data_IF_028286588457
#
_entry.id   IF_028286588457
#
_cell.length_a   1.000
_cell.length_b   1.000
_cell.length_c   1.000
_cell.angle_alpha   90.00
_cell.angle_beta   90.00
_cell.angle_gamma   90.00
#
_symmetry.space_group_name_H-M   'P 1'
#
loop_
_entity.id
_entity.type
_entity.pdbx_description
1 polymer ?
#
# COMPACT_ATOMS: atom_id res chain seq x y z
N UNK A 1 -11.43 22.77 -17.22
CA UNK A 1 -11.24 22.73 -15.81
C UNK A 1 -10.45 23.78 -14.74
N UNK A 2 -9.34 24.01 -15.03
CA UNK A 2 -8.65 24.82 -13.97
C UNK A 2 -8.73 26.69 -14.54
N UNK A 3 -9.96 26.70 -15.12
CA UNK A 3 -10.21 28.39 -15.44
C UNK A 3 -10.16 29.50 -14.84
N UNK A 4 -10.15 28.87 -13.32
CA UNK A 4 -10.79 30.03 -12.48
C UNK A 4 -9.39 30.07 -11.83
N UNK A 5 -8.42 29.67 -12.15
CA UNK A 5 -6.85 29.38 -11.56
C UNK A 5 -5.96 30.79 -11.43
N UNK A 6 -5.25 31.30 -10.69
CA UNK A 6 -4.16 32.43 -11.09
C UNK A 6 -3.21 31.27 -12.35
N UNK A 7 -2.58 31.72 -12.99
CA UNK A 7 -1.88 31.51 -13.79
C UNK A 7 -0.55 30.94 -12.95
N UNK A 8 0.10 31.36 -12.54
CA UNK A 8 1.24 30.98 -11.59
C UNK A 8 1.03 29.85 -10.53
N UNK A 9 -0.67 29.70 -10.13
CA UNK A 9 -0.60 28.57 -9.15
C UNK A 9 -0.69 27.24 -10.36
N UNK A 10 -1.47 27.47 -11.24
CA UNK A 10 -1.84 26.48 -12.30
C UNK A 10 -0.01 25.84 -13.16
N UNK A 11 1.24 26.93 -13.37
CA UNK A 11 1.94 26.52 -13.85
C UNK A 11 2.89 25.69 -12.33
N UNK A 12 2.49 26.11 -11.10
CA UNK A 12 3.09 25.68 -10.23
C UNK A 12 2.98 24.11 -9.47
N UNK A 13 1.40 24.06 -10.43
CA UNK A 13 0.56 22.55 -10.10
C UNK A 13 1.03 21.88 -11.17
N UNK A 14 2.01 22.58 -12.51
CA UNK A 14 2.04 21.35 -13.64
C UNK A 14 3.52 20.90 -13.17
N UNK A 15 4.22 22.24 -12.92
CA UNK A 15 5.52 21.29 -12.23
C UNK A 15 5.96 20.92 -11.49
N UNK A 16 4.83 20.38 -10.66
CA UNK A 16 4.97 19.61 -9.21
C UNK A 16 5.26 18.43 -9.25
N UNK A 17 4.76 17.34 -10.73
CA UNK A 17 4.72 16.50 -10.78
C UNK A 17 5.44 15.63 -11.57
N UNK A 18 6.23 14.56 -11.42
CA UNK A 18 7.21 13.84 -12.78
C UNK A 18 5.98 13.30 -14.06
N UNK A 19 6.68 12.80 -14.96
CA UNK A 19 6.08 12.25 -16.01
C UNK A 19 5.09 10.91 -15.69
N UNK A 20 5.28 10.19 -14.86
CA UNK A 20 4.61 8.83 -14.52
C UNK A 20 3.18 9.35 -14.23
N UNK A 21 3.00 10.49 -13.54
CA UNK A 21 1.97 10.90 -12.69
C UNK A 21 1.16 11.69 -14.02
N UNK A 22 1.71 12.12 -15.02
CA UNK A 22 0.72 12.83 -16.36
C UNK A 22 0.56 11.60 -17.30
N UNK A 23 1.84 10.45 -17.14
CA UNK A 23 0.77 9.69 -17.92
C UNK A 23 -0.23 8.04 -17.57
N UNK A 24 -0.11 8.32 -16.33
CA UNK A 24 -0.74 7.33 -15.70
C UNK A 24 -2.26 7.44 -15.07
N UNK A 25 -2.68 9.05 -15.10
CA UNK A 25 -4.36 9.03 -14.62
C UNK A 25 -4.69 10.03 -15.10
N UNK A 26 -6.20 10.48 -15.96
CA UNK A 26 -6.95 10.37 -16.26
C UNK A 26 -6.70 12.24 -15.94
N UNK A 27 -7.84 13.12 -16.66
CA UNK A 27 -7.88 14.31 -16.35
C UNK A 27 -8.58 14.73 -14.98
N UNK A 28 -9.15 14.00 -14.96
CA UNK A 28 -10.17 14.32 -13.61
C UNK A 28 -9.50 13.80 -12.38
N UNK A 29 -8.70 13.10 -12.34
CA UNK A 29 -8.18 12.62 -11.48
C UNK A 29 -7.00 13.72 -11.01
N UNK A 30 -6.45 14.21 -12.53
CA UNK A 30 -5.00 15.34 -11.99
C UNK A 30 -5.76 16.93 -11.80
N UNK A 31 -6.76 16.86 -11.98
CA UNK A 31 -7.63 18.37 -11.23
C UNK A 31 -8.43 17.66 -10.06
N UNK A 32 -8.82 17.28 -9.71
CA UNK A 32 -8.94 16.51 -8.00
C UNK A 32 -7.71 16.47 -7.09
N UNK A 33 -6.74 16.28 -7.66
CA UNK A 33 -5.59 16.39 -7.26
C UNK A 33 -4.93 17.49 -6.55
N UNK A 34 -4.88 18.28 -7.86
CA UNK A 34 -4.54 19.83 -7.80
C UNK A 34 -5.57 20.49 -6.92
N UNK A 35 -6.71 20.16 -6.74
CA UNK A 35 -7.48 21.08 -6.00
C UNK A 35 -7.23 20.55 -4.71
N UNK A 36 -7.30 19.04 -4.49
CA UNK A 36 -6.73 18.49 -2.96
C UNK A 36 -5.41 19.18 -2.82
N UNK A 37 -4.60 19.50 -3.50
CA UNK A 37 -2.76 19.84 -2.98
C UNK A 37 -3.25 21.40 -2.85
N UNK A 38 -4.05 22.25 -3.87
CA UNK A 38 -3.96 23.29 -2.99
C UNK A 38 -4.73 23.80 -1.76
N UNK A 39 -5.62 22.90 -1.55
CA UNK A 39 -6.30 23.19 -0.30
C UNK A 39 -5.60 22.88 1.09
N UNK A 40 -4.86 21.91 0.98
CA UNK A 40 -4.00 21.23 2.05
C UNK A 40 -2.81 22.07 2.34
N UNK A 41 -2.19 22.64 0.92
CA UNK A 41 -1.31 23.51 1.39
C UNK A 41 -1.75 25.02 2.04
N UNK A 42 -2.90 25.34 1.52
CA UNK A 42 -3.05 26.53 2.28
C UNK A 42 -4.10 26.55 3.95
N UNK A 43 -4.25 25.29 4.11
CA UNK A 43 -4.62 24.72 4.88
C UNK A 43 -3.78 24.71 6.23
N UNK A 44 -1.97 24.18 5.65
CA UNK A 44 -1.32 23.23 6.60
C UNK A 44 -1.72 21.91 6.93
N UNK A 45 -2.32 21.36 6.27
CA UNK A 45 -3.04 20.00 6.49
C UNK A 45 -2.14 19.07 6.65
N UNK A 46 -1.54 18.09 7.78
CA UNK A 46 -0.41 17.26 7.54
C UNK A 46 -0.68 15.96 6.92
N UNK A 47 -2.20 15.85 6.55
CA UNK A 47 -2.52 14.43 5.66
C UNK A 47 -3.68 14.86 5.66
N UNK A 48 -4.44 14.92 4.14
CA UNK A 48 -5.26 15.45 3.57
C UNK A 48 -5.89 14.30 3.12
N UNK A 49 -6.45 13.59 2.88
CA UNK A 49 -7.70 12.65 2.11
C UNK A 49 -9.08 12.82 1.80
N UNK A 50 -9.06 12.36 0.68
CA UNK A 50 -10.29 12.64 -0.31
C UNK A 50 -10.36 11.16 -0.51
N UNK A 51 -12.06 10.85 -0.71
CA UNK A 51 -12.64 9.52 -1.09
C UNK A 51 -13.60 9.25 -2.04
N UNK A 52 -13.65 9.05 -2.96
CA UNK A 52 -14.95 8.61 -4.15
C UNK A 52 -15.11 7.33 -4.21
N UNK A 53 -16.23 7.00 -3.88
CA UNK A 53 -16.98 5.50 -4.05
C UNK A 53 -17.74 5.95 -5.65
N UNK A 54 -17.31 4.51 -6.54
CA UNK A 54 -17.90 3.65 -7.71
C UNK A 54 -18.52 2.63 -7.21
N UNK A 55 -19.74 2.30 -6.88
CA UNK A 55 -20.48 1.51 -6.95
C UNK A 55 -20.56 0.73 -7.98
N UNK A 56 -20.49 0.54 -9.16
CA UNK A 56 -20.38 0.14 -10.27
C UNK A 56 -19.34 -1.20 -10.58
N UNK A 57 -18.20 -0.13 -9.93
CA UNK A 57 -16.85 -1.18 -10.00
C UNK A 57 -16.71 -1.90 -8.58
N UNK A 58 -17.69 -1.44 -7.62
CA UNK A 58 -17.51 -1.82 -5.99
C UNK A 58 -16.28 -1.26 -5.66
N UNK A 59 -16.01 0.13 -5.77
CA UNK A 59 -14.22 0.21 -4.95
C UNK A 59 -14.73 1.69 -4.47
N UNK A 60 -13.78 2.14 -3.33
CA UNK A 60 -13.78 3.09 -3.85
C UNK A 60 -12.08 3.90 -3.58
N UNK A 61 -12.27 4.77 -4.49
CA UNK A 61 -11.14 5.34 -4.63
C UNK A 61 -10.86 6.58 -3.74
N UNK A 62 -9.27 6.64 -2.30
CA UNK A 62 -8.82 7.14 -1.75
C UNK A 62 -7.69 8.17 -2.54
N UNK A 63 -7.23 8.91 -2.33
CA UNK A 63 -6.24 9.68 -2.58
C UNK A 63 -6.09 10.12 -1.06
N UNK A 64 -4.67 10.11 -0.76
CA UNK A 64 -3.85 10.55 0.17
C UNK A 64 -2.77 11.61 -0.15
N UNK A 65 -2.67 12.94 0.53
CA UNK A 65 -2.03 13.87 0.19
C UNK A 65 -0.93 14.04 1.79
N UNK A 66 0.37 13.75 1.93
CA UNK A 66 0.80 14.18 3.28
C UNK A 66 2.54 13.97 2.65
N UNK A 67 3.45 14.27 3.38
CA UNK A 67 4.75 14.60 3.33
C UNK A 67 4.95 13.08 3.18
N UNK A 68 6.24 13.05 2.04
CA UNK A 68 6.57 11.97 1.46
C UNK A 68 8.08 11.45 2.50
N UNK A 69 8.05 9.97 2.91
CA UNK A 69 9.29 9.28 3.39
C UNK A 69 8.98 8.18 3.16
N UNK A 70 10.15 7.67 3.64
CA UNK A 70 10.65 5.98 3.80
C UNK A 70 9.55 5.17 4.99
N UNK A 71 8.91 4.09 3.73
CA UNK A 71 7.97 3.47 5.02
C UNK A 71 6.30 3.65 4.78
N UNK A 72 5.93 4.82 3.80
CA UNK A 72 5.10 5.26 4.04
C UNK A 72 4.11 4.25 3.80
N UNK A 73 4.19 3.81 2.61
CA UNK A 73 3.00 2.93 1.83
C UNK A 73 2.65 2.07 2.93
N UNK A 74 4.27 1.19 3.49
CA UNK A 74 3.52 0.30 5.13
C UNK A 74 2.36 1.31 5.89
N UNK A 75 2.85 2.12 6.69
CA UNK A 75 2.30 3.00 7.19
C UNK A 75 0.54 3.03 7.36
N UNK A 76 0.67 3.47 6.01
CA UNK A 76 -1.12 3.65 5.49
C UNK A 76 -1.57 2.37 5.11
N UNK A 77 -0.95 1.20 4.72
CA UNK A 77 -1.45 -0.30 4.28
C UNK A 77 -1.74 -0.62 5.94
N UNK A 78 -1.27 -0.30 6.94
CA UNK A 78 -1.33 -0.60 8.34
C UNK A 78 -2.50 0.08 8.96
N UNK A 79 -3.13 1.06 8.75
CA UNK A 79 -3.97 1.83 8.48
C UNK A 79 -5.16 1.72 8.13
N UNK A 80 -5.35 1.22 6.83
CA UNK A 80 -6.31 0.22 5.91
C UNK A 80 -6.44 -0.81 7.09
N UNK A 81 -5.63 -1.82 7.15
CA UNK A 81 -5.71 -3.06 7.77
C UNK A 81 -6.23 -2.83 9.35
N UNK A 82 -6.23 -1.86 9.96
CA UNK A 82 -7.27 -1.68 10.91
C UNK A 82 -8.50 -1.04 11.00
N UNK A 83 -8.35 -0.42 10.38
CA UNK A 83 -10.10 0.06 9.51
C UNK A 83 -10.68 -0.89 8.77
N UNK A 84 -10.32 -2.31 8.44
CA UNK A 84 -11.30 -2.98 7.51
C UNK A 84 -11.21 -2.85 6.45
N UNK A 85 -10.72 -2.04 5.85
CA UNK A 85 -10.42 -1.61 4.72
C UNK A 85 -9.67 -2.66 3.93
N UNK A 86 -9.99 -3.33 2.89
CA UNK A 86 -9.33 -4.07 1.72
C UNK A 86 -8.64 -3.07 0.78
N UNK A 87 -6.84 -3.06 0.50
CA UNK A 87 -6.67 -2.77 -0.73
C UNK A 87 -6.69 -3.37 -2.25
N UNK A 88 -6.94 -2.97 -2.69
CA UNK A 88 -7.30 -4.02 -4.34
C UNK A 88 -5.84 -3.46 -5.34
N UNK A 89 -5.92 -1.66 -5.48
CA UNK A 89 -4.72 -1.25 -5.91
C UNK A 89 -4.28 -0.16 -5.95
N UNK A 90 -3.43 0.54 -5.61
CA UNK A 90 -2.42 1.64 -5.13
C UNK A 90 -1.45 1.67 -6.30
N UNK A 91 -1.50 3.52 -6.67
CA UNK A 91 -0.59 4.02 -6.87
C UNK A 91 0.04 4.86 -6.25
N UNK A 92 1.16 5.13 -6.26
CA UNK A 92 2.22 6.27 -5.65
C UNK A 92 3.20 7.22 -5.95
N UNK A 93 2.69 8.40 -5.65
CA UNK A 93 3.44 9.58 -6.50
C UNK A 93 4.38 10.31 -5.83
N UNK A 94 5.59 10.44 -5.18
CA UNK A 94 6.26 11.31 -5.04
C UNK A 94 6.32 13.07 -5.82
N UNK A 95 5.57 13.69 -5.08
CA UNK A 95 6.18 15.21 -5.66
C UNK A 95 7.12 15.85 -6.12
N UNK A 96 7.54 16.51 -7.01
CA UNK A 96 8.91 17.53 -6.96
C UNK A 96 9.99 18.07 -5.35
N UNK A 97 8.43 18.38 -5.16
CA UNK A 97 8.69 19.07 -3.27
C UNK A 97 8.43 18.04 -2.26
N UNK A 98 8.49 17.12 -2.27
CA UNK A 98 8.55 16.09 -1.46
C UNK A 98 7.51 15.66 -0.81
N UNK A 99 6.20 15.62 -1.20
CA UNK A 99 5.27 15.64 -0.85
C UNK A 99 4.52 13.52 -1.70
N UNK A 100 3.52 12.96 -0.71
CA UNK A 100 3.39 11.83 -1.37
C UNK A 100 1.67 12.10 -2.34
N UNK A 101 1.08 11.87 -3.20
CA UNK A 101 -0.24 11.44 -3.88
C UNK A 101 -0.44 10.65 -4.07
N UNK A 102 -1.06 9.29 -3.00
CA UNK A 102 -1.07 7.90 -2.87
C UNK A 102 -2.44 7.65 -3.25
N UNK A 103 -2.64 7.30 -4.22
CA UNK A 103 -4.48 6.62 -4.35
C UNK A 103 -4.45 5.11 -4.14
N UNK A 104 -5.29 4.67 -3.21
CA UNK A 104 -6.03 3.47 -3.38
C UNK A 104 -7.05 3.05 -3.76
N UNK A 105 -7.33 1.84 -4.26
CA UNK A 105 -9.11 1.55 -4.66
C UNK A 105 -8.73 0.48 -3.63
N UNK A 106 -10.20 1.15 -3.03
CA UNK A 106 -10.39 0.16 -1.74
C UNK A 106 -12.26 -0.61 -1.60
N UNK A 107 -12.17 -1.60 -1.07
CA UNK A 107 -13.52 -2.25 -0.49
C UNK A 107 -13.65 -3.04 1.30
N UNK A 108 -14.88 -2.87 1.26
CA UNK A 108 -14.26 -3.46 2.65
C UNK A 108 -14.84 -4.67 2.79
N UNK A 109 -15.01 -5.55 3.50
CA UNK A 109 -15.06 -6.78 4.00
C UNK A 109 -16.43 -8.10 3.26
N UNK A 110 -17.21 -6.69 3.23
CA UNK A 110 -18.39 -7.33 2.29
C UNK A 110 -18.04 -7.38 0.35
N UNK A 111 -16.61 -6.73 0.17
CA UNK A 111 -16.46 -6.77 -1.28
C UNK A 111 -17.30 -5.55 -1.44
N UNK A 112 -18.02 -4.63 -0.89
CA UNK A 112 -18.76 -3.47 -1.34
C UNK A 112 -17.90 -2.00 -1.21
N UNK A 113 -18.14 -0.75 -2.00
CA UNK A 113 -17.13 -0.10 -1.73
C UNK A 113 -16.86 0.99 -0.34
N UNK A 114 -16.05 1.04 0.18
CA UNK A 114 -15.35 1.18 1.60
C UNK A 114 -15.77 2.59 1.70
N UNK A 115 -16.49 2.69 3.10
CA UNK A 115 -16.39 4.35 3.02
C UNK A 115 -17.57 4.97 3.58
N UNK A 116 -18.56 4.82 4.78
CA UNK A 116 -19.39 5.58 5.46
C UNK A 116 -18.59 6.05 5.91
N UNK A 117 -19.43 7.84 5.97
CA UNK A 117 -18.57 8.95 6.83
C UNK A 117 -17.77 8.88 7.95
N UNK A 118 -18.60 7.86 9.03
CA UNK A 118 -17.88 7.27 10.28
C UNK A 118 -16.28 6.34 10.05
N UNK A 119 -16.89 5.53 9.25
CA UNK A 119 -15.59 4.81 8.53
C UNK A 119 -14.37 5.79 7.83
N UNK A 120 -14.76 6.62 7.04
CA UNK A 120 -13.52 7.55 6.52
C UNK A 120 -13.31 8.81 7.88
N UNK A 121 -13.85 8.91 8.34
CA UNK A 121 -13.04 9.78 9.35
C UNK A 121 -12.29 8.80 10.85
N UNK A 122 -12.80 7.55 11.08
CA UNK A 122 -12.17 6.66 11.50
C UNK A 122 -10.57 6.59 10.85
N UNK A 123 -10.52 5.97 9.32
CA UNK A 123 -9.50 5.73 8.32
C UNK A 123 -8.46 7.22 8.32
N UNK A 124 -8.86 8.09 8.39
CA UNK A 124 -8.33 9.30 8.69
C UNK A 124 -7.61 9.75 9.94
N UNK A 125 -8.60 9.36 11.24
CA UNK A 125 -7.47 9.56 12.25
C UNK A 125 -6.97 8.32 12.75
N UNK A 126 -7.27 7.44 12.09
CA UNK A 126 -6.04 6.20 12.47
C UNK A 126 -4.25 6.71 11.57
N UNK A 127 -4.43 7.13 10.25
CA UNK A 127 -3.91 7.28 9.77
C UNK A 127 -2.75 8.46 10.45
N UNK A 128 -3.54 9.66 10.47
CA UNK A 128 -2.58 10.80 11.39
C UNK A 128 -2.27 10.41 12.09
N UNK A 129 -2.40 9.24 13.43
CA UNK A 129 -1.81 8.49 14.59
C UNK A 129 -1.05 7.44 14.08
N UNK A 130 -0.80 6.86 13.16
CA UNK A 130 0.19 6.31 12.46
C UNK A 130 1.44 6.99 11.85
N UNK A 131 0.95 8.06 11.29
CA UNK A 131 2.23 8.70 10.96
C UNK A 131 3.01 9.66 12.22
N UNK A 132 2.15 10.16 13.03
CA UNK A 132 2.95 10.95 14.13
C UNK A 132 3.21 9.33 14.80
N UNK A 133 2.97 8.65 14.84
CA UNK A 133 4.43 7.56 15.85
C UNK A 133 3.63 6.96 17.09
N UNK A 134 2.01 7.62 17.30
CA UNK A 134 1.49 7.06 18.24
C UNK A 134 0.83 5.94 18.48
N UNK A 135 0.56 5.29 17.06
CA UNK A 135 0.06 3.97 16.87
C UNK A 135 1.20 2.97 15.92
N UNK A 136 1.35 2.18 16.25
CA UNK A 136 2.24 0.64 15.40
C UNK A 136 1.22 0.15 15.01
N UNK A 137 0.88 -0.30 13.63
CA UNK A 137 0.07 -0.72 13.36
C UNK A 137 0.12 -2.50 13.71
N UNK A 138 1.26 -2.99 13.72
CA UNK A 138 1.65 -4.18 14.03
C UNK A 138 1.24 -4.64 15.26
N UNK A 139 1.70 -4.10 15.85
CA UNK A 139 1.05 -3.90 18.04
C UNK A 139 -0.27 -4.01 17.76
N UNK A 140 -0.92 -3.29 17.10
CA UNK A 140 -2.35 -3.28 17.26
C UNK A 140 -3.17 -4.48 16.13
N UNK A 141 -2.43 -4.70 15.54
CA UNK A 141 -3.19 -6.11 14.74
C UNK A 141 -2.52 -7.22 15.17
N UNK A 142 -1.51 -7.58 15.91
CA UNK A 142 -1.20 -8.75 17.02
C UNK A 142 -2.29 -9.01 18.05
N UNK A 143 -2.87 -7.64 18.63
CA UNK A 143 -3.55 -8.00 19.92
C UNK A 143 -5.23 -8.61 19.68
N UNK A 144 -5.23 -7.96 18.15
CA UNK A 144 -6.84 -8.28 17.50
C UNK A 144 -6.67 -10.22 16.61
N UNK A 145 -5.69 -10.82 16.98
CA UNK A 145 -5.46 -12.07 16.50
C UNK A 145 -6.68 -12.95 16.88
N UNK A 146 -7.51 -12.97 16.72
CA UNK A 146 -8.73 -14.31 16.44
C UNK A 146 -8.04 -15.49 16.28
N UNK A 147 -8.11 -16.43 17.11
CA UNK A 147 -7.25 -17.97 17.03
C UNK A 147 -7.67 -18.29 15.54
N UNK A 148 -6.24 -18.95 15.04
CA UNK A 148 -6.26 -19.10 13.40
C UNK A 148 -7.74 -20.35 13.06
N UNK A 149 -8.40 -20.52 12.47
CA UNK A 149 -9.61 -21.48 11.86
C UNK A 149 -8.20 -22.64 11.13
N UNK A 150 -8.79 -23.56 11.96
CA UNK A 150 -7.56 -24.74 11.09
C UNK A 150 -7.87 -24.43 9.58
N UNK A 151 -6.64 -24.40 8.84
CA UNK A 151 -7.05 -23.97 7.48
C UNK A 151 -7.24 -25.43 7.09
N UNK A 152 -8.21 -25.40 6.10
CA UNK A 152 -8.67 -26.65 5.05
C UNK A 152 -7.51 -26.76 3.96
N UNK A 153 -6.53 -26.09 3.45
CA UNK A 153 -5.56 -25.79 3.03
C UNK A 153 -4.16 -25.80 3.13
N UNK A 154 -2.96 -26.36 2.18
CA UNK A 154 -1.66 -25.68 2.35
C UNK A 154 -1.06 -24.59 1.49
N UNK A 155 -1.55 -23.39 1.79
CA UNK A 155 -0.72 -22.58 0.79
C UNK A 155 0.31 -22.42 0.38
N UNK A 156 1.23 -22.97 -0.43
CA UNK A 156 2.73 -23.13 -0.03
C UNK A 156 3.43 -21.44 -0.99
N UNK A 157 4.09 -20.59 0.18
CA UNK A 157 4.64 -19.35 -0.33
C UNK A 157 5.69 -19.26 -1.06
N UNK A 158 4.97 -18.52 -2.17
CA UNK A 158 6.69 -18.16 -3.16
C UNK A 158 6.67 -16.75 -3.63
N UNK A 159 7.63 -16.50 -3.95
CA UNK A 159 8.10 -15.10 -4.20
C UNK A 159 8.68 -15.23 -5.57
N UNK A 160 8.24 -14.31 -6.75
CA UNK A 160 8.81 -14.55 -7.66
C UNK A 160 9.32 -13.07 -7.81
N UNK A 161 10.42 -12.33 -8.72
CA UNK A 161 10.90 -11.44 -8.87
C UNK A 161 11.46 -11.29 -10.65
N UNK A 162 10.80 -10.39 -11.41
CA UNK A 162 10.99 -10.16 -12.97
C UNK A 162 11.33 -8.89 -13.24
N UNK A 163 12.48 -8.69 -14.02
CA UNK A 163 12.86 -7.58 -14.41
C UNK A 163 13.00 -7.18 -16.12
N UNK A 164 11.80 -8.31 -16.54
CA UNK A 164 11.67 -8.22 -17.92
C UNK A 164 10.26 -7.75 -18.26
N UNK A 165 9.63 -7.70 -17.16
CA UNK A 165 7.79 -7.47 -16.96
C UNK A 165 8.07 -6.10 -17.31
N UNK A 166 9.07 -5.32 -16.80
CA UNK A 166 8.95 -3.39 -17.26
C UNK A 166 9.86 -3.13 -17.62
N UNK A 167 10.23 -2.06 -18.35
CA UNK A 167 11.65 -1.45 -18.84
C UNK A 167 11.84 -0.74 -17.69
N UNK A 168 11.17 0.15 -16.74
CA UNK A 168 11.44 0.70 -15.50
C UNK A 168 11.65 0.22 -14.34
N UNK A 169 10.23 -1.13 -13.64
CA UNK A 169 10.78 -1.45 -12.72
C UNK A 169 10.93 -2.52 -12.50
N UNK A 170 11.27 -2.90 -11.28
CA UNK A 170 11.18 -4.59 -11.21
C UNK A 170 9.97 -4.66 -10.37
N UNK A 171 9.38 -5.97 -11.10
CA UNK A 171 7.95 -6.57 -10.67
C UNK A 171 8.43 -7.65 -9.78
N UNK A 172 7.92 -7.67 -8.45
CA UNK A 172 7.47 -8.52 -7.48
C UNK A 172 6.75 -8.91 -7.40
N UNK A 173 6.39 -10.24 -7.75
CA UNK A 173 5.14 -10.74 -7.49
C UNK A 173 5.11 -12.03 -6.28
N UNK A 174 4.27 -11.80 -4.86
CA UNK A 174 4.04 -12.54 -4.02
C UNK A 174 2.68 -13.41 -4.06
N UNK A 175 2.94 -15.06 -3.46
CA UNK A 175 1.61 -15.91 -3.22
C UNK A 175 1.95 -16.55 -1.76
N UNK A 176 0.72 -16.26 -1.82
CA UNK A 176 0.80 -17.32 -0.05
C UNK A 176 -0.40 -16.72 0.39
N UNK A 177 -0.96 -17.70 1.56
CA UNK A 177 -2.21 -17.53 2.56
C UNK A 177 -2.43 -16.08 2.99
N UNK A 178 -3.63 -15.50 2.39
CA UNK A 178 -3.90 -14.73 2.99
C UNK A 178 -4.61 -14.26 3.92
N UNK A 179 -4.43 -13.42 5.04
CA UNK A 179 -4.91 -12.98 6.73
C UNK A 179 -4.47 -11.30 7.01
N UNK A 180 -5.65 -11.18 8.17
CA UNK A 180 -5.66 -9.87 8.22
C UNK A 180 -4.08 -9.25 8.35
N UNK A 181 -3.32 -7.72 7.94
CA UNK A 181 -2.68 -7.53 7.82
C UNK A 181 -1.47 -7.89 7.27
N UNK A 182 -1.50 -9.13 6.17
CA UNK A 182 -0.58 -9.53 5.12
C UNK A 182 0.34 -8.38 4.44
N UNK A 183 -0.79 -7.84 3.74
CA UNK A 183 0.25 -6.59 2.95
C UNK A 183 1.02 -5.66 3.86
N UNK A 184 0.18 -4.98 4.98
CA UNK A 184 1.00 -4.67 5.97
C UNK A 184 2.59 -5.06 6.22
N UNK A 185 2.21 -6.50 6.64
CA UNK A 185 4.16 -7.34 6.48
C UNK A 185 4.61 -7.01 4.98
N UNK A 186 4.07 -7.54 4.43
CA UNK A 186 4.87 -7.76 3.00
C UNK A 186 5.49 -6.02 2.42
N UNK A 187 4.60 -5.34 2.57
CA UNK A 187 5.73 -3.55 2.58
C UNK A 187 6.51 -3.11 3.24
N UNK A 188 6.15 -3.82 4.40
CA UNK A 188 7.20 -3.30 5.15
C UNK A 188 8.75 -4.26 5.06
N UNK A 189 8.68 -5.36 4.89
CA UNK A 189 9.60 -6.16 4.12
C UNK A 189 10.36 -5.71 2.95
N UNK A 190 9.10 -5.47 2.07
CA UNK A 190 9.91 -4.83 0.91
C UNK A 190 10.75 -3.00 1.45
N UNK A 191 10.27 -2.14 2.20
CA UNK A 191 10.72 -1.06 3.18
C UNK A 191 12.28 -1.67 3.86
N UNK A 192 12.43 -2.58 4.63
CA UNK A 192 13.40 -2.88 5.44
C UNK A 192 14.72 -3.41 3.97
N UNK A 193 14.33 -4.18 3.32
CA UNK A 193 14.88 -4.42 1.66
C UNK A 193 15.25 -2.85 0.77
N UNK A 194 15.07 -1.72 1.93
CA UNK A 194 15.36 -0.23 0.94
C UNK A 194 14.68 -0.37 -0.65
N UNK A 195 13.51 -0.51 -0.68
CA UNK A 195 12.87 -1.03 -1.54
C UNK A 195 11.66 0.14 -1.77
N UNK A 196 11.20 1.09 -2.83
CA UNK A 196 10.05 1.83 -3.18
C UNK A 196 8.77 1.25 -3.68
N UNK A 197 7.75 1.35 -3.31
CA UNK A 197 6.32 1.10 -3.83
C UNK A 197 6.27 2.13 -4.96
N UNK A 198 5.74 2.02 -6.07
CA UNK A 198 5.25 2.51 -7.42
C UNK A 198 3.63 2.33 -7.40
N UNK A 199 3.51 0.73 -7.98
CA UNK A 199 2.12 0.82 -8.06
C UNK A 199 2.20 -0.70 -7.64
N UNK A 200 1.05 -1.06 -6.59
CA UNK A 200 0.85 -2.45 -6.21
C UNK A 200 -0.76 -2.67 -6.40
N UNK A 201 -1.01 -3.88 -7.04
CA UNK A 201 -2.25 -4.56 -7.55
C UNK A 201 -2.22 -5.94 -6.54
N UNK A 202 -3.37 -6.06 -5.61
CA UNK A 202 -3.49 -6.82 -4.57
C UNK A 202 -4.62 -8.05 -4.80
N UNK A 203 -4.57 -8.97 -4.97
CA UNK A 203 -5.83 -10.14 -5.37
C UNK A 203 -6.11 -10.94 -4.22
N UNK A 204 -6.93 -11.36 -3.55
CA UNK A 204 -7.54 -12.71 -3.01
C UNK A 204 -8.17 -13.27 -3.38
N UNK A 205 -7.88 -15.07 -3.60
CA UNK A 205 -9.20 -15.67 -4.23
C UNK A 205 -9.05 -17.00 -3.18
N UNK A 206 -9.75 -17.10 -2.50
CA UNK A 206 -10.60 -17.95 -1.21
C UNK A 206 -9.07 -17.33 -0.28
N UNK A 207 -8.35 -18.44 0.13
CA UNK A 207 -7.81 -18.41 1.13
C UNK A 207 -6.52 -17.74 0.55
N UNK A 208 -6.01 -17.20 -0.73
CA UNK A 208 -4.69 -17.13 -1.49
C UNK A 208 -4.71 -15.70 -1.78
N UNK A 209 -3.53 -14.78 -1.24
CA UNK A 209 -3.53 -13.86 -1.85
C UNK A 209 -2.50 -14.10 -2.88
N UNK A 210 -2.27 -13.03 -3.68
CA UNK A 210 -1.43 -12.81 -5.17
C UNK A 210 -1.76 -11.41 -4.96
N UNK A 211 0.12 -10.69 -5.13
CA UNK A 211 0.17 -9.27 -4.49
C UNK A 211 1.61 -8.90 -5.62
N UNK A 212 0.80 -8.25 -6.82
CA UNK A 212 2.24 -7.75 -7.80
C UNK A 212 2.79 -6.22 -7.17
N UNK A 213 3.71 -6.44 -6.77
CA UNK A 213 4.21 -4.67 -6.72
C UNK A 213 5.75 -4.22 -7.61
N UNK A 214 5.52 -2.90 -8.36
CA UNK A 214 5.96 -2.56 -8.79
C UNK A 214 7.14 -1.30 -8.24
N UNK A 215 8.27 -2.05 -7.95
CA UNK A 215 9.31 -1.25 -7.35
C UNK A 215 10.45 -0.68 -7.83
N UNK A 216 11.26 -0.33 -7.22
CA UNK A 216 12.50 0.71 -7.26
C UNK A 216 13.55 0.66 -6.54
N UNK A 217 14.75 0.26 -6.19
CA UNK A 217 15.36 0.64 -5.01
C UNK A 217 15.93 2.13 -4.89
N UNK A 218 16.16 2.51 -3.76
CA UNK A 218 16.43 3.43 -3.01
C UNK A 218 17.31 4.71 -4.26
N UNK A 219 17.83 4.28 -5.09
CA UNK A 219 18.37 4.92 -6.61
C UNK A 219 17.98 5.38 -7.40
N UNK A 220 16.24 4.87 -6.85
CA UNK A 220 14.93 4.53 -8.61
C UNK A 220 15.75 3.40 -10.13
N UNK A 221 16.37 2.81 -9.18
CA UNK A 221 17.22 1.96 -10.06
C UNK A 221 16.55 0.49 -10.04
N UNK A 222 16.04 -0.51 -11.10
CA UNK A 222 15.40 -1.98 -10.85
C UNK A 222 16.70 -2.88 -10.49
N UNK A 223 16.45 -3.85 -9.42
CA UNK A 223 16.63 -4.18 -8.70
C UNK A 223 17.59 -5.63 -9.71
N UNK A 224 18.63 -5.65 -10.10
CA UNK A 224 18.99 -6.70 -11.20
C UNK A 224 20.26 -7.68 -9.98
N UNK A 225 20.63 -7.30 -9.23
CA UNK A 225 22.03 -8.29 -8.59
C UNK A 225 21.47 -8.85 -8.00
N UNK A 226 22.08 -10.42 -7.98
CA UNK A 226 21.13 -11.82 -7.85
C UNK A 226 20.95 -12.01 -6.23
N UNK A 227 21.91 -11.66 -5.50
CA UNK A 227 22.22 -11.01 -3.97
C UNK A 227 21.37 -10.56 -3.40
N UNK A 228 21.27 -9.27 -3.85
CA UNK A 228 19.71 -8.14 -3.05
C UNK A 228 18.50 -9.26 -3.76
N UNK A 229 18.35 -9.88 -4.89
CA UNK A 229 17.17 -10.54 -5.23
C UNK A 229 16.94 -11.53 -4.09
N UNK A 230 17.69 -12.28 -3.76
CA UNK A 230 17.81 -13.54 -3.00
C UNK A 230 16.91 -12.83 -1.34
N UNK A 231 17.71 -11.73 -0.92
CA UNK A 231 17.56 -10.94 0.45
C UNK A 231 16.09 -10.89 0.22
N UNK A 232 15.85 -10.18 -0.40
CA UNK A 232 14.33 -9.32 -0.98
C UNK A 232 13.62 -10.81 -0.93
N UNK A 233 13.63 -12.03 -1.29
CA UNK A 233 12.84 -13.28 -1.47
C UNK A 233 12.82 -13.88 -0.07
N UNK A 234 13.87 -13.90 0.75
CA UNK A 234 13.92 -14.07 1.80
C UNK A 234 13.27 -13.35 2.72
N UNK A 235 13.33 -12.12 3.22
CA UNK A 235 12.64 -11.28 3.90
C UNK A 235 11.02 -11.24 3.64
N UNK A 236 10.59 -11.72 2.05
CA UNK A 236 8.90 -11.72 1.71
C UNK A 236 8.52 -13.01 1.82
N UNK A 237 9.18 -14.23 2.31
CA UNK A 237 9.27 -15.45 2.50
C UNK A 237 8.80 -15.67 3.58
N UNK A 238 9.80 -14.84 4.96
CA UNK A 238 9.42 -15.08 6.16
C UNK A 238 8.36 -13.85 6.46
N UNK A 239 7.77 -13.24 5.64
CA UNK A 239 6.76 -12.13 6.12
C UNK A 239 5.42 -13.32 6.04
N UNK A 240 5.82 -13.70 4.66
CA UNK A 240 4.69 -14.80 4.41
C UNK A 240 4.12 -16.03 5.86
N UNK A 241 5.37 -16.40 6.25
CA UNK A 241 4.90 -17.48 7.06
C UNK A 241 5.16 -16.81 8.51
N UNK A 242 5.15 -15.47 8.83
CA UNK A 242 5.34 -15.31 10.30
C UNK A 242 3.39 -15.67 11.06
N UNK A 243 2.73 -16.17 10.39
CA UNK A 243 1.36 -17.10 10.55
C UNK A 243 1.87 -18.62 10.55
N UNK A 244 3.01 -19.25 10.50
CA UNK A 244 3.50 -20.69 10.75
C UNK A 244 4.24 -21.25 11.68
N UNK A 245 3.89 -20.62 12.78
CA UNK A 245 4.08 -21.13 14.27
C UNK A 245 3.99 -22.78 14.28
N UNK A 246 3.92 -23.45 13.18
CA UNK A 246 4.26 -24.79 14.17
C UNK A 246 4.18 -25.04 15.37
N UNK A 247 3.08 -26.19 16.35
CA UNK A 247 4.02 -26.46 17.53
C UNK A 247 5.05 -27.44 16.93
N UNK A 248 6.04 -27.40 17.75
CA UNK A 248 7.27 -28.62 17.64
C UNK A 248 6.53 -29.30 18.24
N UNK A 249 5.87 -30.62 17.32
CA UNK A 249 5.87 -31.70 18.09
C UNK A 249 7.10 -32.35 18.58
N UNK A 250 7.12 -32.40 20.23
CA UNK A 250 8.17 -32.78 20.73
C UNK A 250 8.05 -34.34 20.39
N UNK A 251 9.51 -34.27 19.54
CA UNK A 251 9.67 -36.09 19.29
C UNK A 251 10.11 -36.11 20.76
N UNK A 252 9.45 -37.13 21.03
CA UNK A 252 9.94 -37.62 22.57
C UNK A 252 9.88 -39.39 22.32
N UNK A 253 10.37 -39.89 21.59
CA UNK A 253 10.39 -41.06 20.95
C UNK A 253 11.87 -41.90 22.23
N UNK A 254 11.70 -42.59 22.61
CA UNK A 254 11.90 -43.22 23.73
C UNK A 254 11.65 -43.29 25.28
N UNK A 255 10.99 -44.29 25.73
CA UNK A 255 11.39 -45.66 25.67
C UNK A 255 10.14 -46.52 26.71
#
# INVERSE_FOLDING_TARGET
>A
MLSGWPVQEISHALARHYDPYWLSLDAKQHFSHAVQIREADAAKTPVSLRASSDRFRAITEITIYTSDHPGLFSQLAGAFAMTGANILDAKIFTTTDGAAVDMFWVQDANGDPFGTEDRLLRLRQTIAKVLEGEIAPRKVMAARRVQPREAAFQVEPRVLIDNQASDTYTLIEVNGRDRPGLLHDLTRALFVAGLSIHSAHIATFGERAVDVFYVKDAFGLKITQPQRTETIRDLLLAALRTSEIKPMDSVAGQA
#
